data_IF_876525369645
#
_entry.id   IF_876525369645
#
_cell.length_a   1.000
_cell.length_b   1.000
_cell.length_c   1.000
_cell.angle_alpha   90.00
_cell.angle_beta   90.00
_cell.angle_gamma   90.00
#
_symmetry.space_group_name_H-M   'P 1'
#
loop_
_entity.id
_entity.type
_entity.pdbx_description
1 polymer ?
#
# COMPACT_ATOMS: atom_id res chain seq x y z
N UNK A 1 -10.75 -3.49 7.62
CA UNK A 1 -9.74 -3.60 8.06
C UNK A 1 -9.19 -4.52 8.98
N UNK A 2 -7.92 -5.21 8.20
CA UNK A 2 -7.08 -6.53 9.10
C UNK A 2 -7.06 -5.51 10.67
N UNK A 3 -7.39 -6.54 11.45
CA UNK A 3 -6.65 -6.24 13.13
C UNK A 3 -5.72 -6.84 13.15
N UNK A 4 -4.50 -6.60 14.05
CA UNK A 4 -3.19 -6.76 14.44
C UNK A 4 -3.80 -7.96 15.07
N UNK A 5 -2.89 -9.29 15.53
CA UNK A 5 -2.51 -10.18 16.37
C UNK A 5 -2.07 -9.65 17.70
N UNK A 6 -2.63 -10.54 18.69
CA UNK A 6 -2.16 -10.09 19.80
C UNK A 6 -0.51 -9.51 20.61
N UNK A 7 -0.23 -10.74 19.50
CA UNK A 7 1.38 -10.35 19.95
C UNK A 7 1.95 -9.26 18.99
N UNK A 8 1.27 -8.63 18.14
CA UNK A 8 2.00 -7.30 17.28
C UNK A 8 1.37 -6.35 18.25
N UNK A 9 0.20 -6.48 18.66
CA UNK A 9 -0.24 -5.53 20.24
C UNK A 9 0.69 -5.28 21.33
N UNK A 10 0.98 -6.76 21.23
CA UNK A 10 2.19 -6.68 23.00
C UNK A 10 3.49 -6.18 22.36
N UNK A 11 3.60 -6.13 20.83
CA UNK A 11 4.89 -5.61 20.95
C UNK A 11 5.03 -3.78 20.33
N UNK A 12 3.53 -3.67 20.42
CA UNK A 12 3.29 -1.85 20.39
C UNK A 12 3.85 -1.50 22.09
N UNK A 13 2.83 -2.16 22.80
CA UNK A 13 2.51 -1.85 23.81
C UNK A 13 4.28 -2.06 24.72
N UNK A 14 5.58 -3.05 24.55
CA UNK A 14 6.53 -2.44 24.95
C UNK A 14 7.32 -1.52 24.35
N UNK A 15 7.18 -1.47 22.54
CA UNK A 15 7.62 0.12 22.22
C UNK A 15 7.06 0.73 23.27
N UNK A 16 5.94 1.38 23.28
CA UNK A 16 5.66 2.42 23.91
C UNK A 16 6.05 2.27 25.36
N UNK A 17 6.44 1.62 26.17
CA UNK A 17 6.57 1.59 27.53
C UNK A 17 8.17 1.82 27.47
N UNK A 18 8.73 1.29 26.72
CA UNK A 18 10.39 2.10 26.26
C UNK A 18 10.46 3.57 25.92
N UNK A 19 9.72 3.90 24.25
CA UNK A 19 9.83 5.16 24.43
C UNK A 19 8.77 6.30 24.59
N UNK A 20 7.81 6.16 25.24
CA UNK A 20 6.96 7.06 26.36
C UNK A 20 5.86 7.43 24.69
N UNK A 21 5.81 9.03 25.16
CA UNK A 21 4.24 9.78 24.47
C UNK A 21 4.93 10.11 23.07
N UNK A 22 5.76 9.86 22.18
CA UNK A 22 6.08 10.56 21.11
C UNK A 22 5.27 10.19 19.92
N UNK A 23 4.89 8.78 20.25
CA UNK A 23 3.39 8.16 19.46
C UNK A 23 2.64 7.43 20.19
N UNK A 24 1.23 7.68 19.40
CA UNK A 24 0.10 6.90 20.07
C UNK A 24 0.03 5.51 19.53
N UNK A 25 -0.39 4.88 20.37
CA UNK A 25 -0.99 3.28 19.71
C UNK A 25 -1.52 3.43 18.29
N UNK A 26 -2.20 3.79 17.78
CA UNK A 26 -3.07 4.11 16.84
C UNK A 26 -2.25 4.43 15.53
N UNK A 27 -1.24 5.32 15.83
CA UNK A 27 0.05 5.77 15.12
C UNK A 27 0.62 4.67 14.32
N UNK A 28 1.06 3.66 15.82
CA UNK A 28 2.00 2.74 15.38
C UNK A 28 1.13 1.53 14.92
N UNK A 29 -0.17 0.96 15.50
CA UNK A 29 -1.14 0.28 14.47
C UNK A 29 -1.22 0.53 12.85
N UNK A 30 -1.75 1.84 12.87
CA UNK A 30 -1.54 2.32 11.63
C UNK A 30 -0.59 2.08 10.63
N UNK A 31 0.69 2.26 11.14
CA UNK A 31 2.57 1.61 10.53
C UNK A 31 2.48 0.54 10.28
N UNK A 32 2.17 -0.46 11.23
CA UNK A 32 2.07 -1.79 11.16
C UNK A 32 1.80 -2.26 10.05
N UNK A 33 0.15 -1.88 10.27
CA UNK A 33 -0.46 -2.79 8.90
C UNK A 33 -0.40 -2.04 7.66
N UNK A 34 0.01 -0.58 7.65
CA UNK A 34 0.86 -0.51 6.27
C UNK A 34 2.13 -0.64 5.72
N UNK A 35 3.01 -1.40 6.65
CA UNK A 35 4.48 -2.06 6.35
C UNK A 35 4.15 -3.40 5.76
N UNK A 36 2.90 -4.14 6.56
CA UNK A 36 2.71 -5.19 6.30
C UNK A 36 2.68 -5.67 5.06
N UNK A 37 1.76 -4.46 4.08
CA UNK A 37 1.04 -4.67 2.60
C UNK A 37 2.35 -4.19 2.01
N UNK A 38 3.45 -3.95 1.93
CA UNK A 38 4.58 -3.47 1.36
C UNK A 38 5.42 -4.89 0.15
N UNK A 39 4.97 -6.09 0.85
CA UNK A 39 5.31 -6.95 0.29
C UNK A 39 4.31 -7.50 -1.25
N UNK A 40 3.46 -7.00 -0.76
CA UNK A 40 2.38 -6.80 -2.05
C UNK A 40 2.64 -5.89 -3.24
N UNK A 41 3.93 -5.22 -3.25
CA UNK A 41 4.13 -4.49 -4.31
C UNK A 41 5.50 -4.53 -4.57
N UNK A 42 6.49 -5.27 -4.18
CA UNK A 42 7.65 -5.80 -4.06
C UNK A 42 7.96 -6.15 -5.92
N UNK A 43 7.03 -7.17 -6.10
CA UNK A 43 7.30 -7.75 -7.33
C UNK A 43 6.77 -7.07 -8.31
N UNK A 44 7.24 -7.41 -9.59
CA UNK A 44 6.38 -6.96 -10.71
C UNK A 44 4.98 -7.60 -10.90
N UNK A 45 4.53 -6.78 -11.58
CA UNK A 45 3.16 -7.35 -12.65
C UNK A 45 3.68 -7.82 -13.48
N UNK A 46 3.21 -9.14 -14.22
CA UNK A 46 3.56 -9.51 -15.25
C UNK A 46 2.13 -9.92 -16.36
N UNK A 47 1.91 -9.16 -17.45
CA UNK A 47 0.92 -9.42 -18.00
C UNK A 47 1.01 -9.23 -19.74
N UNK A 48 0.65 -10.59 -20.13
CA UNK A 48 1.45 -10.95 -21.66
C UNK A 48 3.38 -10.79 -21.50
N UNK A 49 3.79 -10.34 -22.47
CA UNK A 49 5.35 -9.85 -22.28
C UNK A 49 5.34 -8.52 -21.69
N UNK A 50 4.72 -7.31 -20.91
CA UNK A 50 4.90 -6.57 -20.54
C UNK A 50 4.93 -6.99 -18.88
N UNK A 51 5.80 -6.35 -18.30
CA UNK A 51 6.10 -6.46 -16.85
C UNK A 51 5.58 -4.93 -16.29
N UNK A 52 5.31 -4.77 -15.39
CA UNK A 52 4.77 -3.23 -14.50
C UNK A 52 5.07 -3.23 -12.94
N UNK A 53 5.76 -2.20 -12.75
CA UNK A 53 6.06 -1.85 -11.11
C UNK A 53 5.41 -0.87 -10.32
N UNK A 54 5.59 -0.70 -9.18
CA UNK A 54 5.05 0.00 -8.14
C UNK A 54 6.11 1.16 -7.77
N UNK A 55 5.56 2.22 -7.24
CA UNK A 55 6.31 2.87 -6.77
C UNK A 55 5.62 3.61 -5.75
N UNK A 56 5.83 3.83 -4.37
CA UNK A 56 5.11 4.64 -3.26
C UNK A 56 5.11 5.48 -3.40
N UNK A 57 4.20 6.62 -3.09
CA UNK A 57 3.71 7.70 -3.36
C UNK A 57 3.19 8.72 -2.42
N UNK A 58 2.88 10.14 -2.66
CA UNK A 58 2.02 10.34 -2.06
C UNK A 58 2.08 10.36 0.23
N UNK A 59 1.38 10.63 0.48
CA UNK A 59 1.34 11.05 2.28
C UNK A 59 2.41 9.38 2.75
N UNK A 60 1.87 8.27 2.12
CA UNK A 60 2.66 6.71 2.51
C UNK A 60 4.37 7.18 2.56
N UNK A 61 4.99 7.62 1.41
CA UNK A 61 6.19 8.27 1.17
C UNK A 61 6.62 9.01 2.82
N UNK A 62 5.83 10.28 2.42
CA UNK A 62 6.50 10.70 3.90
C UNK A 62 6.66 10.37 5.50
N UNK A 63 5.48 9.45 5.44
CA UNK A 63 5.34 8.72 6.70
C UNK A 63 6.38 7.49 6.78
N UNK A 64 7.08 7.24 5.94
CA UNK A 64 7.81 6.23 5.94
C UNK A 64 9.49 6.58 5.93
N UNK A 65 9.89 7.66 5.28
CA UNK A 65 10.75 8.29 5.32
C UNK A 65 11.04 9.45 6.27
N UNK A 66 10.01 9.60 6.88
CA UNK A 66 10.45 10.73 8.25
C UNK A 66 10.40 9.86 9.98
N UNK A 67 10.20 8.83 9.96
CA UNK A 67 10.01 7.96 11.32
C UNK A 67 8.59 8.27 11.83
N UNK A 68 8.70 9.35 12.62
CA UNK A 68 7.64 10.34 13.19
C UNK A 68 6.53 10.84 12.75
N UNK A 69 5.80 11.20 12.10
CA UNK A 69 4.94 12.40 11.67
C UNK A 69 3.80 12.32 12.21
N UNK A 70 3.33 13.33 12.68
CA UNK A 70 2.00 13.77 13.35
C UNK A 70 0.59 13.25 12.88
N UNK A 71 1.05 13.01 11.45
CA UNK A 71 0.43 12.14 10.99
C UNK A 71 0.83 10.99 10.02
N UNK A 72 0.06 10.38 10.07
CA UNK A 72 0.57 8.70 9.48
C UNK A 72 -0.32 8.73 8.26
N UNK A 73 -0.71 8.30 6.79
CA UNK A 73 -1.14 8.01 6.21
C UNK A 73 -1.86 7.09 6.28
N UNK A 74 -3.63 7.11 6.32
CA UNK A 74 -4.21 5.88 6.22
C UNK A 74 -3.96 5.34 4.60
N UNK A 75 -3.84 6.11 4.11
CA UNK A 75 -4.19 5.29 2.35
C UNK A 75 -2.56 4.81 2.48
N UNK A 76 -2.56 3.88 0.93
CA UNK A 76 -1.57 3.51 0.08
C UNK A 76 -1.14 3.91 -0.93
N UNK A 77 -0.56 5.12 -1.25
CA UNK A 77 -0.69 5.41 -2.20
C UNK A 77 0.54 5.00 -3.30
N UNK A 78 0.22 4.37 -4.79
CA UNK A 78 1.11 4.07 -5.88
C UNK A 78 1.09 4.66 -6.94
N UNK A 79 2.05 4.90 -7.26
CA UNK A 79 2.10 4.63 -8.95
C UNK A 79 2.41 3.85 -9.77
N UNK A 80 2.05 3.11 -10.61
CA UNK A 80 2.28 2.40 -11.55
C UNK A 80 3.20 2.97 -12.66
N UNK A 81 4.50 2.06 -12.96
CA UNK A 81 5.44 2.57 -13.54
C UNK A 81 5.12 1.26 -15.26
N UNK A 82 5.07 1.12 -16.56
CA UNK A 82 4.74 0.54 -17.24
C UNK A 82 6.04 0.55 -18.27
N UNK A 83 6.26 -0.11 -19.50
CA UNK A 83 6.86 -0.40 -20.10
C UNK A 83 6.96 0.94 -21.29
N UNK A 84 8.03 1.65 -21.53
CA UNK A 84 7.92 2.31 -22.62
C UNK A 84 7.70 1.98 -24.03
N UNK A 85 6.73 2.53 -25.15
CA UNK A 85 6.40 1.98 -26.21
C UNK A 85 5.14 0.93 -26.94
N UNK A 86 4.60 1.12 -25.76
CA UNK A 86 3.07 0.71 -25.57
C UNK A 86 2.14 1.74 -26.36
N UNK A 87 1.23 1.01 -27.71
CA UNK A 87 0.06 1.65 -27.62
C UNK A 87 -0.67 2.13 -26.44
N UNK A 88 -2.02 2.67 -26.74
CA UNK A 88 -2.81 3.21 -25.59
C UNK A 88 -3.54 2.25 -25.38
N UNK A 89 -3.79 1.09 -26.13
CA UNK A 89 -4.56 0.44 -25.76
C UNK A 89 -4.19 -0.80 -24.76
N UNK A 90 -3.08 -1.20 -24.96
CA UNK A 90 -2.07 -2.09 -24.54
C UNK A 90 -1.60 -1.56 -23.36
N UNK A 91 -1.27 -0.47 -23.01
CA UNK A 91 -1.26 0.49 -21.74
C UNK A 91 -2.64 0.34 -20.96
N UNK A 92 -3.60 0.73 -21.15
CA UNK A 92 -4.82 0.23 -20.49
C UNK A 92 -5.27 -0.80 -19.81
N UNK A 93 -4.90 -1.93 -20.95
CA UNK A 93 -4.89 -3.34 -20.49
C UNK A 93 -3.99 -3.74 -19.52
N UNK A 94 -3.07 -3.09 -19.50
CA UNK A 94 -2.02 -3.74 -18.74
C UNK A 94 -1.89 -3.10 -17.44
N UNK A 95 -2.77 -1.98 -17.43
CA UNK A 95 -3.01 -0.88 -16.01
C UNK A 95 -4.09 -1.49 -15.45
N UNK A 96 -5.18 -1.56 -16.50
CA UNK A 96 -6.68 -2.02 -15.85
C UNK A 96 -6.12 -3.87 -14.95
N UNK A 97 -4.78 -4.41 -15.71
CA UNK A 97 -4.88 -5.78 -15.09
C UNK A 97 -3.93 -5.83 -13.46
N UNK A 98 -2.59 -4.38 -13.99
CA UNK A 98 -2.29 -4.38 -12.03
C UNK A 98 -3.10 -4.26 -11.25
N UNK A 99 -4.11 -3.51 -11.63
CA UNK A 99 -4.82 -2.55 -10.91
C UNK A 99 -6.11 -4.16 -9.74
N UNK A 100 -6.42 -5.30 -10.72
CA UNK A 100 -6.87 -6.05 -10.48
C UNK A 100 -5.85 -6.81 -9.62
N UNK A 101 -4.74 -7.08 -9.88
CA UNK A 101 -3.77 -8.29 -9.60
C UNK A 101 -3.29 -7.62 -8.09
N UNK A 102 -3.26 -6.05 -7.96
CA UNK A 102 -2.69 -5.58 -6.66
C UNK A 102 -3.51 -5.65 -5.12
N UNK A 103 -4.89 -5.42 -5.89
CA UNK A 103 -5.90 -5.90 -5.23
C UNK A 103 -6.36 -7.44 -4.79
N UNK A 104 -6.17 -7.88 -5.54
CA UNK A 104 -5.96 -9.59 -4.84
C UNK A 104 -4.83 -9.97 -4.33
N UNK A 105 -3.25 -9.49 -4.45
CA UNK A 105 -2.51 -9.86 -3.58
C UNK A 105 -2.77 -9.09 -2.34
N UNK A 106 -3.37 -7.79 -2.02
CA UNK A 106 -3.90 -7.65 -0.64
C UNK A 106 -4.89 -8.58 -0.09
N UNK A 107 -5.58 -8.64 -0.52
CA UNK A 107 -6.89 -9.84 -0.01
C UNK A 107 -6.13 -10.89 0.04
N UNK A 108 -5.12 -11.62 -0.56
CA UNK A 108 -4.55 -13.26 -0.47
C UNK A 108 -3.56 -12.59 0.77
N UNK A 109 -3.48 -11.26 1.98
CA UNK A 109 -2.30 -11.33 2.84
C UNK A 109 -3.46 -10.79 3.89
N UNK A 110 -4.88 -11.14 3.57
CA UNK A 110 -6.41 -11.44 4.50
C UNK A 110 -6.88 -9.94 4.58
N UNK A 111 -6.62 -8.73 4.00
CA UNK A 111 -7.34 -7.81 3.72
C UNK A 111 -8.29 -7.60 3.44
N UNK A 112 -9.54 -7.25 3.43
CA UNK A 112 -10.65 -6.65 3.08
C UNK A 112 -10.56 -5.49 2.60
N UNK A 113 -10.45 -5.28 0.87
CA UNK A 113 -10.40 -4.15 0.35
C UNK A 113 -11.74 -4.50 -0.78
N UNK A 114 -12.64 -2.95 0.02
CA UNK A 114 -14.23 -2.96 -0.39
C UNK A 114 -13.37 -1.84 -1.83
N UNK A 115 -14.73 -2.21 -2.59
CA UNK A 115 -14.23 -1.15 -4.24
C UNK A 115 -14.27 0.08 -3.99
N UNK A 116 -14.96 0.55 -2.81
CA UNK A 116 -15.39 2.34 -2.82
C UNK A 116 -14.36 2.48 -1.73
N UNK A 117 -13.20 1.39 -1.36
CA UNK A 117 -12.27 2.25 -0.81
C UNK A 117 -10.46 2.37 -1.72
N UNK A 118 -10.79 2.05 -3.09
CA UNK A 118 -9.85 2.05 -3.90
C UNK A 118 -10.16 3.10 -5.14
N UNK A 119 -9.29 3.92 -4.67
CA UNK A 119 -9.37 5.05 -5.78
C UNK A 119 -8.21 5.25 -7.05
N UNK A 120 -8.97 5.38 -8.06
CA UNK A 120 -7.74 4.96 -9.23
C UNK A 120 -7.64 6.44 -10.15
N UNK A 121 -6.96 6.84 -10.21
CA UNK A 121 -6.61 8.10 -11.43
C UNK A 121 -6.02 7.48 -12.59
N UNK A 122 -6.12 8.70 -13.96
CA UNK A 122 -5.05 8.63 -15.03
C UNK A 122 -4.92 7.23 -15.44
N UNK A 123 -6.21 6.98 -15.85
CA UNK A 123 -6.45 5.41 -16.48
C UNK A 123 -5.61 4.11 -15.51
N UNK A 124 -6.03 4.20 -14.19
CA UNK A 124 -5.11 3.09 -13.49
C UNK A 124 -3.41 3.38 -13.40
N UNK A 125 -3.02 4.38 -13.92
CA UNK A 125 -1.52 5.21 -13.21
C UNK A 125 -1.24 5.75 -12.14
N UNK A 126 -2.43 5.78 -11.62
CA UNK A 126 -2.55 6.43 -9.72
C UNK A 126 -3.64 5.21 -9.25
N UNK A 127 -3.11 4.79 -7.96
CA UNK A 127 -3.96 4.25 -7.29
C UNK A 127 -4.04 4.00 -5.61
N UNK A 128 -4.49 4.65 -5.06
CA UNK A 128 -5.11 4.83 -4.02
C UNK A 128 -5.81 3.84 -3.25
N UNK A 129 -5.38 3.59 -2.03
CA UNK A 129 -5.68 2.00 -1.07
C UNK A 129 -6.20 2.41 -0.07
N UNK A 130 -7.49 2.46 0.98
CA UNK A 130 -7.50 2.90 1.86
C UNK A 130 -7.74 1.25 2.58
N UNK A 131 -6.68 1.03 3.72
CA UNK A 131 -6.62 -0.65 4.20
C UNK A 131 -7.50 -0.59 5.56
#
# INVERSE_FOLDING_TARGET
>A
MKRLTQAQSELIDAFLAEHGARVSTAQLEKDFLISEVFSAFTEPVVYREYAAKFVLCGGTVVSKAHRFTERISEDVDLRVIVPTGLSRSAQKRLLSHVKTEVLDRLRQQGYDIPDETVKAGNENRYIAILL
#
